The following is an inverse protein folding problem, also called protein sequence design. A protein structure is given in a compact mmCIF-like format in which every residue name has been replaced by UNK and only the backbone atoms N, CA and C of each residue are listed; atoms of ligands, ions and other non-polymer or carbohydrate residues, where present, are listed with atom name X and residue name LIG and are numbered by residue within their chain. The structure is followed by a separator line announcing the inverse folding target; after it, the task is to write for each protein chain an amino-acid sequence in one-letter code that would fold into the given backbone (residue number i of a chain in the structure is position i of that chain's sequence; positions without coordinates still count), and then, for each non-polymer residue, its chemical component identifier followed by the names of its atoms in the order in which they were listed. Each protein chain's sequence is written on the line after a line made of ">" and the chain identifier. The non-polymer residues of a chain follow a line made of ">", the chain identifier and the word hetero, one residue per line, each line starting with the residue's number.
data_IF_250194648579
#
_entry.id   IF_250194648579
#
_cell.length_a   1.000
_cell.length_b   1.000
_cell.length_c   1.000
_cell.angle_alpha   90.00
_cell.angle_beta   90.00
_cell.angle_gamma   90.00
#
_symmetry.space_group_name_H-M   'P 1'
#
loop_
_entity.id
_entity.type
_entity.pdbx_description
1 polymer ?
#
# COMPACT_ATOMS: atom_id res chain seq x y z
N UNK A 1 6.05 15.47 9.82
CA UNK A 1 5.43 15.56 8.43
C UNK A 1 5.95 14.48 7.54
N UNK A 2 7.75 14.10 7.46
CA UNK A 2 8.25 13.00 7.00
C UNK A 2 8.12 11.80 7.51
N UNK A 3 7.86 11.91 8.80
CA UNK A 3 7.50 10.41 9.60
C UNK A 3 6.70 9.64 9.29
N UNK A 4 5.13 10.66 9.02
CA UNK A 4 3.70 10.32 8.43
C UNK A 4 3.80 9.45 7.01
N UNK A 5 4.52 9.93 6.35
CA UNK A 5 4.88 9.70 5.04
C UNK A 5 5.67 7.96 4.87
N UNK A 6 6.95 8.08 5.67
CA UNK A 6 7.47 7.01 5.63
C UNK A 6 6.41 5.64 6.45
N UNK A 7 5.81 5.91 7.17
CA UNK A 7 4.32 5.05 7.58
C UNK A 7 3.55 4.85 6.74
N UNK A 8 3.00 5.95 5.72
CA UNK A 8 1.56 5.86 4.86
C UNK A 8 2.88 4.80 3.24
N UNK A 9 3.75 4.95 3.38
CA UNK A 9 4.60 4.63 2.20
C UNK A 9 4.62 3.17 2.26
N UNK A 10 4.39 2.19 3.36
CA UNK A 10 4.70 0.93 3.59
C UNK A 10 2.93 0.53 3.61
N UNK A 11 2.35 1.38 4.41
CA UNK A 11 0.92 0.78 4.34
C UNK A 11 0.55 1.11 2.75
N UNK A 12 0.46 1.84 2.21
CA UNK A 12 -0.22 2.02 1.19
C UNK A 12 0.27 1.32 -0.26
N UNK A 13 1.45 0.20 0.11
CA UNK A 13 2.04 -0.49 -0.70
C UNK A 13 1.65 -1.86 -0.20
N UNK A 14 1.91 -2.39 0.79
CA UNK A 14 2.36 -3.49 1.67
C UNK A 14 0.84 -3.91 1.88
N UNK A 15 0.05 -2.73 2.92
CA UNK A 15 -1.63 -3.65 2.89
C UNK A 15 -2.44 -4.28 1.82
N UNK A 16 -2.73 -3.59 1.16
CA UNK A 16 -3.30 -3.98 -0.06
C UNK A 16 -2.73 -4.85 -0.86
N UNK A 17 -1.53 -5.32 -0.87
CA UNK A 17 -1.12 -6.77 -1.73
C UNK A 17 -0.99 -7.58 -0.83
N UNK A 18 -1.16 -7.74 0.46
CA UNK A 18 -1.24 -8.54 1.79
C UNK A 18 -2.81 -8.77 1.71
N UNK A 19 -3.51 -7.91 1.29
CA UNK A 19 -4.97 -7.98 1.46
C UNK A 19 -5.10 -8.82 -0.04
N UNK A 20 -4.67 -8.58 -0.61
CA UNK A 20 -5.08 -9.38 -2.17
C UNK A 20 -4.44 -10.62 -2.35
N UNK A 21 -3.29 -11.55 -1.48
CA UNK A 21 -2.57 -12.55 -1.64
C UNK A 21 -2.76 -13.15 -0.22
N UNK A 22 -3.52 -12.62 0.93
CA UNK A 22 -3.19 -13.21 1.99
C UNK A 22 -1.78 -13.56 2.51
N UNK A 23 -0.54 -12.83 2.37
CA UNK A 23 0.73 -13.17 2.52
C UNK A 23 1.20 -12.12 3.74
N UNK A 24 2.10 -12.44 4.50
CA UNK A 24 2.88 -11.90 5.34
C UNK A 24 3.70 -10.97 4.48
N UNK A 25 4.29 -9.68 5.56
CA UNK A 25 5.49 -8.93 4.91
C UNK A 25 6.87 -9.34 4.49
N UNK A 26 6.92 -10.70 4.93
CA UNK A 26 8.20 -11.35 4.50
C UNK A 26 8.26 -11.83 2.96
N UNK A 27 6.84 -12.85 2.65
CA UNK A 27 6.68 -13.32 1.68
C UNK A 27 6.92 -12.68 0.67
N UNK A 28 5.73 -11.45 0.91
CA UNK A 28 5.57 -10.00 -0.33
C UNK A 28 7.25 -9.81 -0.55
N UNK A 29 8.07 -9.19 0.52
CA UNK A 29 8.98 -8.29 0.03
C UNK A 29 10.48 -9.51 -0.46
N UNK A 30 9.92 -10.79 -0.35
CA UNK A 30 10.97 -11.86 -0.51
C UNK A 30 10.43 -12.63 -2.19
N UNK A 31 8.80 -12.49 -2.56
CA UNK A 31 8.53 -12.50 -4.02
C UNK A 31 9.24 -11.74 -5.20
N UNK A 32 9.94 -12.48 -6.43
CA UNK A 32 10.94 -11.28 -7.06
C UNK A 32 9.20 -10.11 -7.96
N UNK A 33 8.07 -11.04 -8.01
CA UNK A 33 7.10 -10.56 -9.19
C UNK A 33 6.66 -9.48 -8.04
N UNK A 34 5.97 -10.17 -6.57
CA UNK A 34 5.32 -8.70 -5.90
C UNK A 34 6.03 -8.12 -5.93
N UNK A 35 7.51 -8.27 -5.33
CA UNK A 35 8.76 -7.08 -5.17
C UNK A 35 8.47 -5.83 -6.08
N UNK A 36 8.36 -6.39 -7.65
CA UNK A 36 8.14 -5.22 -8.24
C UNK A 36 6.59 -4.58 -8.52
N UNK A 37 5.95 -4.89 -8.20
CA UNK A 37 4.52 -4.34 -7.84
C UNK A 37 4.87 -3.02 -6.61
N UNK A 38 5.17 -3.85 -5.53
CA UNK A 38 5.56 -3.03 -4.41
C UNK A 38 6.56 -1.46 -4.31
N UNK A 39 7.76 -2.09 -5.03
CA UNK A 39 8.10 -0.89 -5.74
C UNK A 39 7.93 0.30 -6.91
N UNK A 40 7.30 -0.32 -7.64
CA UNK A 40 5.91 0.42 -8.53
C UNK A 40 5.25 1.50 -7.16
N UNK A 41 4.63 0.99 -6.84
CA UNK A 41 3.42 1.57 -5.96
C UNK A 41 4.38 3.05 -5.20
N UNK A 42 5.34 2.15 -4.20
CA UNK A 42 6.46 3.43 -3.78
C UNK A 42 6.83 4.14 -4.41
N UNK A 43 7.12 3.87 -5.37
CA UNK A 43 7.99 4.94 -6.52
C UNK A 43 6.92 6.12 -6.80
N UNK A 44 5.89 5.94 -7.44
CA UNK A 44 4.20 6.96 -7.26
C UNK A 44 4.53 7.56 -6.31
N UNK A 45 4.24 6.99 -4.90
CA UNK A 45 3.69 7.64 -4.01
C UNK A 45 4.94 8.47 -2.86
N UNK A 46 6.38 7.82 -3.98
CA UNK A 46 7.49 8.71 -3.07
C UNK A 46 7.18 10.16 -4.03
N UNK A 47 6.96 10.05 -5.79
CA UNK A 47 6.70 11.65 -6.21
C UNK A 47 5.86 11.93 -5.92
N UNK A 48 4.51 11.70 -5.45
CA UNK A 48 3.65 12.38 -4.63
C UNK A 48 4.24 13.26 -4.01
N UNK A 49 4.46 12.23 -2.65
CA UNK A 49 5.78 13.12 -1.43
C UNK A 49 6.43 14.36 -1.79
N UNK A 50 7.05 13.40 -2.58
CA UNK A 50 8.30 15.34 -2.92
C UNK A 50 7.47 16.12 -3.47
N UNK A 51 6.34 16.59 -4.21
CA UNK A 51 5.52 17.17 -5.02
C UNK A 51 4.74 18.10 -4.23
N UNK A 52 4.71 16.83 -2.81
CA UNK A 52 4.13 18.10 -1.38
C UNK A 52 4.98 18.43 -1.04
N UNK A 53 5.90 18.55 -0.74
CA UNK A 53 7.39 18.78 -0.32
C UNK A 53 7.66 18.10 0.95
N UNK A 54 7.56 16.29 0.94
CA UNK A 54 8.35 15.84 1.56
C UNK A 54 9.59 15.16 1.17
N UNK A 55 10.08 15.20 2.52
CA UNK A 55 11.76 14.65 1.93
C UNK A 55 11.76 13.22 2.82
N UNK A 56 12.35 12.24 1.66
CA UNK A 56 12.09 10.69 2.12
C UNK A 56 14.02 10.99 2.56
N UNK A 57 14.14 10.53 3.48
CA UNK A 57 15.64 10.28 4.15
C UNK A 57 16.10 8.59 4.01
N UNK A 58 15.04 8.12 3.71
CA UNK A 58 14.92 6.33 3.67
C UNK A 58 14.79 5.80 1.98
N UNK A 59 16.21 5.34 1.93
CA UNK A 59 16.88 4.97 0.04
C UNK A 59 15.08 3.74 -0.35
N UNK A 60 14.08 3.69 -1.31
CA UNK A 60 13.31 3.09 -1.13
C UNK A 60 13.61 1.38 -1.62
N UNK A 61 14.51 0.82 -2.10
CA UNK A 61 15.26 -0.56 -1.84
C UNK A 61 15.34 -0.89 -0.26
N UNK A 62 16.05 0.39 1.02
CA UNK A 62 15.96 -0.16 2.35
C UNK A 62 14.54 0.10 2.58
N UNK A 63 13.40 0.38 2.35
CA UNK A 63 12.70 1.19 3.00
C UNK A 63 11.38 -0.66 2.51
N UNK A 64 11.55 -1.48 1.33
CA UNK A 64 10.90 -2.21 1.05
C UNK A 64 12.11 -3.56 2.07
N UNK A 65 12.49 -3.79 2.06
CA UNK A 65 14.14 -4.51 3.14
C UNK A 65 13.64 -4.36 4.48
N UNK A 66 13.35 -3.35 4.71
CA UNK A 66 12.98 -2.78 6.61
C UNK A 66 11.76 -3.65 6.39
N UNK A 67 10.37 -3.31 5.61
CA UNK A 67 9.15 -4.15 5.52
C UNK A 67 9.17 -5.63 5.62
N UNK A 68 10.30 -6.26 4.83
CA UNK A 68 10.29 -7.43 4.98
C UNK A 68 11.36 -7.78 5.82
N UNK A 69 12.06 -7.21 6.83
CA UNK A 69 12.62 -7.80 7.89
C UNK A 69 11.90 -7.70 9.33
N UNK A 70 10.63 -7.20 9.18
CA UNK A 70 9.24 -7.58 9.94
C UNK A 70 8.55 -9.01 10.05
N UNK A 71 9.31 -9.63 8.87
CA UNK A 71 9.21 -11.09 8.66
C UNK A 71 7.84 -11.68 8.88
N UNK A 72 6.99 -12.67 9.23
CA UNK A 72 6.20 -13.49 9.26
C UNK A 72 4.40 -12.75 10.07
N UNK A 73 4.96 -11.45 9.32
CA UNK A 73 3.75 -10.56 9.98
C UNK A 73 2.27 -10.22 8.85
N UNK A 74 1.29 -10.48 9.36
CA UNK A 74 0.45 -9.99 8.73
C UNK A 74 -0.24 -8.41 9.06
N UNK A 75 -0.11 -7.72 7.68
CA UNK A 75 -0.97 -6.72 7.91
C UNK A 75 -1.74 -6.03 8.86
N UNK A 76 -2.03 -5.20 9.58
CA UNK A 76 -3.11 -5.01 10.34
C UNK A 76 -4.69 -5.26 9.55
N UNK A 77 -4.47 -4.71 7.86
CA UNK A 77 -5.89 -4.38 7.31
C UNK A 77 -6.05 -6.11 6.71
N UNK A 78 -5.10 -6.76 6.48
CA UNK A 78 -5.19 -8.26 6.46
C UNK A 78 -5.82 -8.99 7.28
N UNK A 79 -5.51 -8.71 8.79
CA UNK A 79 -6.26 -9.16 10.09
C UNK A 79 -7.76 -8.40 9.87
N UNK A 80 -7.89 -7.28 9.68
CA UNK A 80 -9.11 -6.81 9.83
C UNK A 80 -9.84 -7.57 8.95
N UNK A 81 -9.61 -7.71 7.64
CA UNK A 81 -10.12 -8.80 6.66
C UNK A 81 -10.29 -10.26 7.34
N UNK A 82 -9.58 -11.46 7.40
CA UNK A 82 -9.75 -12.48 8.06
C UNK A 82 -10.77 -12.41 8.98
N UNK A 83 -10.78 -11.29 10.06
CA UNK A 83 -11.83 -10.68 10.81
C UNK A 83 -13.28 -10.04 10.71
N UNK A 84 -13.27 -10.59 9.56
CA UNK A 84 -14.85 -9.80 8.77
C UNK A 84 -14.95 -8.31 8.64
N UNK A 85 -14.38 -6.76 9.32
CA UNK A 85 -14.44 -6.28 9.27
C UNK A 85 -13.85 -5.33 8.07
N UNK A 86 -14.64 -4.10 8.37
CA UNK A 86 -14.59 -2.83 7.17
C UNK A 86 -13.09 -2.72 7.53
N UNK A 87 -12.85 -2.65 5.90
CA UNK A 87 -11.41 -1.77 5.52
C UNK A 87 -11.38 -0.30 5.25
N UNK A 88 -10.09 0.40 5.52
CA UNK A 88 -10.51 1.15 5.35
C UNK A 88 -9.31 1.82 4.13
N UNK A 89 -9.77 1.21 3.07
CA UNK A 89 -8.93 1.30 1.50
C UNK A 89 -9.00 2.77 1.30
N UNK A 90 -9.68 3.39 1.20
CA UNK A 90 -10.06 4.67 0.90
C UNK A 90 -9.43 5.53 1.40
N UNK A 91 -9.26 5.77 2.70
CA UNK A 91 -8.76 6.25 3.77
C UNK A 91 -7.10 6.51 4.05
N UNK A 92 -6.77 5.32 3.21
CA UNK A 92 -4.87 5.30 2.79
C UNK A 92 -4.89 5.22 1.08
N UNK A 93 -5.13 4.24 0.76
CA UNK A 93 -4.81 4.10 -0.69
C UNK A 93 -5.37 4.82 -1.89
N UNK A 94 -6.96 5.16 -1.78
CA UNK A 94 -7.32 6.09 -2.34
C UNK A 94 -6.84 7.14 -2.15
N UNK A 95 -6.69 7.88 -0.41
CA UNK A 95 -6.25 8.98 -0.40
C UNK A 95 -5.00 9.61 -1.32
N UNK A 96 -4.49 8.86 -1.34
CA UNK A 96 -3.23 9.00 -2.20
C UNK A 96 -3.00 9.49 -3.57
N UNK A 97 -3.82 7.90 -3.84
CA UNK A 97 -4.55 8.34 -5.34
C UNK A 97 -5.24 9.83 -5.71
N UNK A 98 -5.61 10.33 -4.77
CA UNK A 98 -6.42 11.47 -4.93
C UNK A 98 -5.51 12.64 -4.97
N UNK A 99 -4.44 12.37 -3.75
CA UNK A 99 -3.43 13.51 -3.52
C UNK A 99 -2.32 13.22 -5.02
N UNK A 100 -2.06 12.70 -5.56
CA UNK A 100 -1.54 12.31 -7.18
C UNK A 100 -2.26 13.09 -8.16
N UNK A 101 -3.59 13.03 -8.39
CA UNK A 101 -4.34 13.72 -9.21
C UNK A 101 -4.04 15.53 -8.93
N UNK A 102 -4.03 15.64 -7.84
CA UNK A 102 -4.06 17.12 -7.45
C UNK A 102 -2.74 17.97 -7.45
N UNK A 103 -1.64 17.04 -7.74
CA UNK A 103 -0.64 17.42 -7.99
C UNK A 103 -0.15 17.14 -9.20
N UNK A 104 -0.90 16.57 -10.08
CA UNK A 104 -0.88 15.60 -11.75
C UNK A 104 0.54 15.05 -11.48
N UNK A 105 0.35 14.23 -10.44
CA UNK A 105 0.93 12.40 -10.69
C UNK A 105 0.31 11.81 -10.81
N UNK A 106 0.25 10.76 -12.07
CA UNK A 106 -0.50 9.56 -12.26
C UNK A 106 0.29 8.30 -11.39
N UNK A 107 -0.81 7.92 -10.93
CA UNK A 107 -1.02 6.42 -10.13
C UNK A 107 -0.90 5.15 -10.79
N UNK A 108 -0.56 4.69 -11.85
CA UNK A 108 -1.19 3.55 -12.31
C UNK A 108 -1.55 2.35 -11.59
N UNK A 109 0.37 1.72 -10.80
CA UNK A 109 0.17 0.58 -9.99
C UNK A 109 -0.83 0.42 -8.51
N UNK A 110 -0.58 1.85 -8.01
CA UNK A 110 -2.08 1.89 -7.20
C UNK A 110 -3.23 2.14 -7.46
N UNK A 111 -3.42 2.38 -8.77
CA UNK A 111 -4.79 2.61 -9.68
C UNK A 111 -5.45 0.81 -9.93
N UNK A 112 -4.53 0.01 -10.46
CA UNK A 112 -4.96 -1.22 -10.53
C UNK A 112 -4.89 -1.80 -8.99
N UNK A 113 -4.02 -1.69 -8.73
CA UNK A 113 -4.10 -2.12 -6.59
C UNK A 113 -5.12 -2.28 -6.06
N UNK A 114 -5.31 -0.94 -5.95
CA UNK A 114 -6.72 -0.06 -5.15
C UNK A 114 -8.21 -0.96 -6.04
N UNK A 115 -8.10 -1.27 -7.17
CA UNK A 115 -9.34 -1.48 -7.76
C UNK A 115 -9.71 -2.81 -7.55
N UNK A 116 -8.66 -3.85 -7.52
CA UNK A 116 -8.59 -5.29 -7.18
C UNK A 116 -8.58 -5.20 -6.08
N UNK A 117 -7.86 -4.65 -5.05
CA UNK A 117 -8.42 -4.89 -3.18
C UNK A 117 -9.87 -4.30 -2.81
N UNK A 118 -10.37 -3.63 -3.73
CA UNK A 118 -12.02 -3.03 -3.08
C UNK A 118 -12.44 -4.26 -3.24
N UNK A 119 -12.46 -4.84 -4.89
CA UNK A 119 -13.14 -6.14 -5.35
C UNK A 119 -13.09 -7.23 -4.49
N UNK A 120 -12.17 -7.45 -4.10
CA UNK A 120 -11.69 -8.48 -3.29
C UNK A 120 -12.54 -8.33 -1.64
N UNK A 121 -12.41 -7.01 -0.90
CA UNK A 121 -12.93 -6.77 -0.18
C UNK A 121 -14.67 -6.59 0.03
N UNK A 122 -14.88 -6.16 -0.84
CA UNK A 122 -16.25 -6.26 -1.60
C UNK A 122 -17.20 -7.79 -1.34
N UNK A 123 -16.13 -8.64 -2.09
CA UNK A 123 -16.39 -9.74 -2.15
C UNK A 123 -16.42 -10.54 -0.59
N UNK A 124 -15.93 -10.24 0.28
CA UNK A 124 -15.49 -10.84 1.61
C UNK A 124 -16.54 -9.78 2.66
N UNK A 125 -17.60 -9.21 2.03
CA UNK A 125 -18.33 -8.60 2.63
C UNK A 125 -17.83 -7.18 3.88
N UNK A 126 -16.42 -7.04 3.47
CA UNK A 126 -15.65 -6.30 4.11
C UNK A 126 -15.54 -5.11 3.65
N UNK A 127 -15.79 -4.56 2.43
CA UNK A 127 -15.90 -2.70 1.80
C UNK A 127 -17.69 -2.61 1.88
N UNK A 128 -18.29 -1.41 1.60
CA UNK A 128 -19.33 -1.06 1.58
C UNK A 128 -19.98 -1.59 0.19
N UNK A 129 -20.73 -2.29 -0.07
CA UNK A 129 -21.31 -2.26 -1.21
C UNK A 129 -21.85 -1.08 -1.75
N UNK A 130 -21.62 -0.63 -3.03
CA UNK A 130 -22.17 0.82 -3.60
C UNK A 130 -24.10 0.32 -3.79
#
# INVERSE_FOLDING_TARGET
>A
RDDIWVKLWGNMSFNPISVLTGATLREIGTDPGVRVVVRRMMAEGQEIGEALGVRFRVDLEKRINGGTEVGDHKTSTLQDLEAGKRLELDAILGAVCEMGRLVGIETPAMDMINALTRQRATIAGCYPGD
#
